data_IF_774447247731
#
_entry.id   IF_774447247731
#
_cell.length_a   1.000
_cell.length_b   1.000
_cell.length_c   1.000
_cell.angle_alpha   90.00
_cell.angle_beta   90.00
_cell.angle_gamma   90.00
#
_symmetry.space_group_name_H-M   'P 1'
#
loop_
_entity.id
_entity.type
_entity.pdbx_description
1 polymer ?
#
# COMPACT_ATOMS: atom_id res chain seq x y z
N UNK A 1 -10.94 -21.66 13.57
CA UNK A 1 -10.23 -20.41 12.86
C UNK A 1 -10.91 -19.25 13.99
N UNK A 2 -10.04 -18.36 14.75
CA UNK A 2 -10.13 -17.38 15.96
C UNK A 2 -11.07 -16.02 14.82
N UNK A 3 -11.80 -15.44 15.14
CA UNK A 3 -12.65 -14.43 14.65
C UNK A 3 -11.76 -12.82 15.53
N UNK A 4 -11.19 -12.26 14.90
CA UNK A 4 -10.71 -11.15 15.19
C UNK A 4 -11.81 -9.91 15.44
N UNK A 5 -11.81 -8.96 16.37
CA UNK A 5 -12.21 -7.69 16.49
C UNK A 5 -11.67 -6.69 16.12
N UNK A 6 -12.60 -5.56 15.56
CA UNK A 6 -11.58 -4.13 15.39
C UNK A 6 -10.97 -3.70 16.30
N UNK A 7 -11.38 -4.16 17.77
CA UNK A 7 -10.31 -3.10 18.99
C UNK A 7 -9.35 -3.93 18.99
N UNK A 8 -9.31 -5.43 19.11
CA UNK A 8 -8.03 -5.99 19.21
C UNK A 8 -7.11 -5.85 18.11
N UNK A 9 -7.42 -5.53 16.50
CA UNK A 9 -6.26 -5.29 15.88
C UNK A 9 -5.82 -3.98 16.28
N UNK A 10 -7.09 -3.17 16.40
CA UNK A 10 -6.29 -1.45 16.69
C UNK A 10 -5.16 -1.48 17.75
N UNK A 11 -5.23 -2.22 18.91
CA UNK A 11 -5.15 -2.13 20.14
C UNK A 11 -3.56 -3.28 19.92
N UNK A 12 -3.65 -4.24 19.11
CA UNK A 12 -2.43 -4.99 18.51
C UNK A 12 -1.45 -4.05 17.44
N UNK A 13 -1.93 -3.09 16.95
CA UNK A 13 -1.37 -1.96 16.22
C UNK A 13 -0.34 -1.46 16.68
N UNK A 14 -0.63 -0.70 17.71
CA UNK A 14 -0.41 0.29 18.77
C UNK A 14 0.52 -0.55 19.97
N UNK A 15 0.49 -1.46 20.28
CA UNK A 15 1.39 -2.50 21.06
C UNK A 15 2.16 -2.84 20.14
N UNK A 16 2.40 -3.33 19.02
CA UNK A 16 3.35 -3.76 18.21
C UNK A 16 4.25 -2.47 17.79
N UNK A 17 3.79 -1.53 17.42
CA UNK A 17 4.47 -0.34 17.12
C UNK A 17 4.98 0.56 18.49
N UNK A 18 4.78 0.48 19.64
CA UNK A 18 4.95 0.85 20.79
C UNK A 18 6.41 -0.18 21.18
N UNK A 19 6.23 -1.49 20.88
CA UNK A 19 7.53 -2.69 21.07
C UNK A 19 8.34 -2.43 19.88
N UNK A 20 8.23 -1.94 19.46
CA UNK A 20 9.62 -2.17 18.21
C UNK A 20 9.93 -0.55 17.55
N UNK A 21 9.33 0.65 18.18
CA UNK A 21 9.53 1.55 17.36
C UNK A 21 10.59 1.81 16.98
N UNK A 22 11.74 1.98 18.34
CA UNK A 22 13.50 2.14 17.82
C UNK A 22 13.91 1.24 16.57
N UNK A 23 13.55 -0.14 16.80
CA UNK A 23 13.87 -0.90 15.26
C UNK A 23 13.20 -0.65 13.94
N UNK A 24 12.05 0.04 14.51
CA UNK A 24 11.16 0.39 13.00
C UNK A 24 11.71 1.69 12.44
N UNK A 25 12.20 3.06 13.38
CA UNK A 25 12.94 4.02 12.92
C UNK A 25 13.87 3.85 12.55
N UNK A 26 14.69 2.98 12.89
CA UNK A 26 16.12 2.71 12.50
C UNK A 26 15.94 1.79 10.95
N UNK A 27 15.15 1.18 10.57
CA UNK A 27 15.19 -0.11 9.70
C UNK A 27 14.63 0.77 8.51
N UNK A 28 12.91 0.69 8.88
CA UNK A 28 12.07 1.85 7.75
C UNK A 28 12.44 3.35 7.69
N UNK A 29 13.11 4.15 8.61
CA UNK A 29 13.93 5.71 8.60
C UNK A 29 14.40 5.14 7.58
N UNK A 30 15.74 4.64 7.26
CA UNK A 30 16.85 4.53 7.16
C UNK A 30 16.42 3.80 5.17
N UNK A 31 15.36 2.87 5.36
CA UNK A 31 14.94 2.58 4.05
C UNK A 31 14.10 3.76 3.23
N UNK A 32 13.37 4.70 4.04
CA UNK A 32 13.06 6.01 3.36
C UNK A 32 14.00 6.61 2.75
N UNK A 33 15.05 7.11 3.98
CA UNK A 33 16.30 7.55 3.34
C UNK A 33 16.64 7.51 2.46
N UNK A 34 17.09 5.88 2.43
CA UNK A 34 17.49 5.31 1.24
C UNK A 34 17.07 5.69 -0.47
N UNK A 35 15.47 5.23 0.09
CA UNK A 35 14.35 5.48 -1.07
C UNK A 35 14.26 7.31 -1.52
N UNK A 36 14.64 8.13 -1.00
CA UNK A 36 14.74 9.27 -1.20
C UNK A 36 15.94 9.61 -2.11
N UNK A 37 16.69 9.11 -1.50
CA UNK A 37 18.14 9.63 -2.55
C UNK A 37 18.09 8.75 -3.73
N UNK A 38 17.81 7.77 -3.45
CA UNK A 38 17.55 7.11 -4.76
C UNK A 38 17.00 7.45 -5.96
N UNK A 39 15.49 7.86 -5.63
CA UNK A 39 14.88 8.42 -6.11
C UNK A 39 15.18 10.09 -6.74
N UNK A 40 15.82 10.62 -5.75
CA UNK A 40 16.75 12.08 -6.26
C UNK A 40 17.81 11.89 -7.69
N UNK A 41 18.40 10.35 -7.42
CA UNK A 41 19.36 9.82 -8.34
C UNK A 41 18.90 9.19 -9.56
N UNK A 42 17.66 8.66 -9.40
CA UNK A 42 17.03 7.88 -11.12
C UNK A 42 15.92 8.80 -11.46
N UNK A 43 15.07 9.68 -10.33
CA UNK A 43 13.96 10.52 -10.88
C UNK A 43 14.24 11.66 -11.34
N UNK A 44 15.67 12.91 -11.37
CA UNK A 44 15.91 13.67 -11.61
C UNK A 44 15.75 14.59 -12.30
N UNK A 45 15.68 13.91 -13.86
CA UNK A 45 15.22 14.35 -14.72
C UNK A 45 14.12 14.01 -15.52
N UNK A 46 13.56 13.02 -14.96
CA UNK A 46 12.60 12.09 -15.68
C UNK A 46 11.19 12.78 -15.52
N UNK A 47 10.92 13.42 -14.29
CA UNK A 47 9.31 14.17 -14.61
C UNK A 47 9.26 15.69 -15.62
N UNK A 48 10.53 16.16 -15.36
CA UNK A 48 11.17 17.24 -16.50
C UNK A 48 11.05 16.50 -17.52
N UNK A 49 11.46 15.25 -17.97
CA UNK A 49 11.28 14.38 -18.93
C UNK A 49 9.80 14.15 -19.64
N UNK A 50 9.15 13.77 -18.93
CA UNK A 50 7.42 13.46 -19.09
C UNK A 50 7.12 14.95 -19.37
N UNK A 51 7.30 16.37 -18.76
CA UNK A 51 6.67 17.37 -18.98
C UNK A 51 7.19 17.91 -20.48
N UNK A 52 8.03 17.51 -20.63
CA UNK A 52 8.51 17.88 -22.36
C UNK A 52 8.19 17.58 -23.25
N UNK A 53 8.07 16.02 -22.79
CA UNK A 53 7.63 15.21 -24.16
C UNK A 53 6.21 15.24 -24.65
N UNK A 54 5.69 16.52 -25.03
CA UNK A 54 4.58 16.76 -25.81
C UNK A 54 4.94 16.24 -27.00
N UNK A 55 4.03 15.26 -27.44
CA UNK A 55 4.38 14.74 -28.73
C UNK A 55 5.76 13.58 -29.47
N UNK A 56 6.54 13.36 -28.20
CA UNK A 56 7.10 12.61 -28.04
C UNK A 56 6.74 10.72 -27.69
N UNK A 57 6.20 9.96 -28.23
CA UNK A 57 5.74 8.80 -27.18
C UNK A 57 6.89 8.18 -26.34
N UNK A 58 7.81 8.10 -27.23
CA UNK A 58 9.25 7.19 -26.96
C UNK A 58 10.06 7.90 -25.82
N UNK A 59 9.71 9.20 -25.55
CA UNK A 59 10.05 10.00 -24.33
C UNK A 59 9.76 9.62 -23.72
N UNK A 60 8.50 9.73 -23.51
CA UNK A 60 7.45 9.32 -22.56
C UNK A 60 7.85 8.14 -22.21
N UNK A 61 7.77 6.87 -23.06
CA UNK A 61 7.63 5.95 -22.56
C UNK A 61 8.97 5.56 -21.71
N UNK A 62 10.19 6.55 -22.41
CA UNK A 62 11.75 5.70 -21.70
C UNK A 62 11.45 6.49 -20.32
N UNK A 63 10.82 7.60 -19.91
CA UNK A 63 10.86 8.31 -18.37
C UNK A 63 9.53 7.19 -18.04
N UNK A 64 8.48 6.54 -18.05
CA UNK A 64 7.69 5.61 -17.25
C UNK A 64 8.49 4.66 -17.30
N UNK A 65 9.40 3.98 -17.67
CA UNK A 65 10.06 2.94 -17.55
C UNK A 65 10.88 3.12 -15.98
N UNK A 66 11.74 4.33 -16.49
CA UNK A 66 12.37 5.06 -15.03
C UNK A 66 11.80 4.95 -13.74
N UNK A 67 10.45 5.44 -14.08
CA UNK A 67 9.58 5.47 -12.53
C UNK A 67 9.18 3.88 -12.32
N UNK A 68 8.85 3.02 -12.72
CA UNK A 68 8.35 2.10 -12.56
C UNK A 68 9.88 1.21 -12.11
N UNK A 69 11.01 0.98 -12.86
CA UNK A 69 11.84 0.53 -12.39
C UNK A 69 12.09 1.32 -10.81
N UNK A 70 12.48 2.47 -10.43
CA UNK A 70 12.44 2.86 -9.59
C UNK A 70 11.55 2.28 -8.05
N UNK A 71 9.97 1.97 -8.72
CA UNK A 71 9.06 1.62 -7.91
C UNK A 71 9.13 -0.05 -7.43
N UNK A 72 9.73 -0.70 -8.41
CA UNK A 72 10.11 -1.60 -8.10
C UNK A 72 11.25 -1.92 -6.89
N UNK A 73 12.17 -1.05 -7.15
CA UNK A 73 13.31 -0.99 -6.35
C UNK A 73 13.09 -0.65 -4.99
N UNK A 74 12.49 0.70 -4.94
CA UNK A 74 12.07 1.02 -3.68
C UNK A 74 11.31 0.34 -3.24
N UNK A 75 10.19 -0.56 -3.81
CA UNK A 75 9.33 -1.05 -3.45
C UNK A 75 9.55 -2.41 -2.57
N UNK A 76 11.20 -2.98 -2.97
CA UNK A 76 11.73 -4.19 -2.76
C UNK A 76 12.61 -3.41 -1.11
N UNK A 77 13.26 -2.62 -1.62
CA UNK A 77 13.80 -1.79 -0.19
C UNK A 77 12.74 -1.66 1.23
N UNK A 78 11.86 -1.27 0.76
CA UNK A 78 10.53 -1.19 2.05
C UNK A 78 10.04 -2.26 2.33
N UNK A 79 9.90 -3.29 1.45
CA UNK A 79 9.07 -4.52 1.87
C UNK A 79 10.46 -5.22 2.36
N UNK A 80 11.94 -5.79 2.27
CA UNK A 80 12.62 -6.13 2.95
C UNK A 80 13.12 -5.74 4.65
N UNK A 81 12.90 -4.47 4.51
CA UNK A 81 12.80 -3.48 5.73
C UNK A 81 11.72 -4.08 6.61
N UNK A 82 10.25 -3.97 5.98
CA UNK A 82 9.10 -4.83 6.34
C UNK A 82 9.10 -6.33 7.51
N UNK A 83 9.59 -6.79 6.33
CA UNK A 83 9.96 -8.47 6.54
C UNK A 83 11.08 -8.79 8.01
N UNK A 84 12.34 -7.51 7.60
CA UNK A 84 13.28 -7.41 9.42
C UNK A 84 12.40 -7.65 10.61
N UNK A 85 11.38 -6.44 10.69
CA UNK A 85 10.98 -5.93 11.35
C UNK A 85 10.02 -6.57 11.93
N UNK A 86 9.15 -7.10 10.97
CA UNK A 86 8.09 -8.45 11.27
C UNK A 86 8.85 -9.60 12.01
N UNK A 87 9.59 -9.77 11.71
CA UNK A 87 10.48 -11.11 11.61
C UNK A 87 11.12 -10.65 13.14
N UNK A 88 11.84 -9.38 13.99
CA UNK A 88 12.29 -9.27 14.73
C UNK A 88 11.15 -9.14 16.08
N UNK A 89 9.95 -8.33 15.72
CA UNK A 89 8.82 -8.07 16.25
C UNK A 89 7.68 -9.06 16.95
N UNK A 90 8.02 -10.17 15.74
CA UNK A 90 7.06 -11.49 15.97
C UNK A 90 7.84 -12.51 16.76
N UNK A 91 8.99 -12.88 16.73
CA UNK A 91 9.96 -14.43 16.23
C UNK A 91 11.05 -13.77 17.59
N UNK A 92 11.16 -12.44 17.94
CA UNK A 92 12.35 -12.21 18.04
C UNK A 92 14.12 -11.76 17.51
N UNK A 93 15.31 -11.83 17.73
CA UNK A 93 16.03 -11.70 17.67
C UNK A 93 16.54 -10.63 16.63
N UNK A 94 17.91 -10.01 16.41
CA UNK A 94 18.19 -9.00 15.74
C UNK A 94 18.13 -8.81 14.36
N UNK A 95 17.56 -7.87 13.50
CA UNK A 95 17.12 -7.76 12.85
C UNK A 95 18.40 -7.84 11.68
N UNK A 96 19.79 -7.09 12.10
CA UNK A 96 21.17 -7.67 11.52
C UNK A 96 21.51 -8.82 10.77
N UNK A 97 21.09 -10.01 11.30
CA UNK A 97 21.50 -10.96 11.24
C UNK A 97 20.42 -11.73 9.81
N UNK A 98 19.59 -11.36 9.85
CA UNK A 98 18.75 -11.87 8.59
C UNK A 98 18.43 -10.46 7.36
N UNK A 99 19.78 -9.86 7.34
CA UNK A 99 19.69 -8.98 6.23
C UNK A 99 19.12 -10.15 4.98
N UNK A 100 20.35 -10.63 4.80
CA UNK A 100 20.45 -11.46 3.66
C UNK A 100 19.30 -12.41 3.13
N UNK A 101 18.40 -12.59 4.11
CA UNK A 101 17.04 -13.42 3.86
C UNK A 101 16.34 -12.36 3.75
N UNK A 102 16.15 -10.67 4.36
CA UNK A 102 15.23 -10.04 4.19
C UNK A 102 15.14 -9.35 2.96
N UNK A 103 16.07 -8.94 2.22
CA UNK A 103 16.59 -8.78 1.09
C UNK A 103 15.80 -9.60 -0.37
N UNK A 104 16.06 -10.75 -0.09
CA UNK A 104 16.27 -11.99 -1.51
C UNK A 104 14.72 -12.37 -0.60
N UNK A 105 13.65 -12.39 0.65
CA UNK A 105 12.46 -12.45 0.39
C UNK A 105 11.89 -11.53 0.29
N UNK A 106 11.85 -10.51 0.24
CA UNK A 106 11.26 -9.05 0.33
C UNK A 106 11.46 -9.02 -1.17
N UNK A 107 12.35 -9.11 -2.55
CA UNK A 107 12.82 -9.23 -3.56
C UNK A 107 11.21 -9.93 -4.30
N UNK A 108 11.67 -11.39 -3.95
CA UNK A 108 10.74 -12.47 -4.05
C UNK A 108 9.44 -12.11 -3.76
N UNK A 109 8.75 -11.22 -2.85
CA UNK A 109 7.60 -11.03 -2.09
C UNK A 109 6.88 -9.86 -3.04
N UNK A 110 7.84 -9.11 -3.09
CA UNK A 110 7.54 -7.81 -4.31
C UNK A 110 7.58 -8.18 -5.77
N UNK A 111 7.85 -8.99 -6.35
CA UNK A 111 8.11 -9.67 -7.36
C UNK A 111 6.03 -10.53 -7.83
N UNK A 112 5.78 -11.83 -6.42
CA UNK A 112 4.58 -12.12 -6.55
C UNK A 112 3.67 -11.00 -6.55
N UNK A 113 3.58 -9.98 -5.53
CA UNK A 113 2.95 -8.71 -5.50
C UNK A 113 2.55 -8.31 -7.33
N UNK A 114 3.57 -8.11 -7.80
CA UNK A 114 3.80 -7.91 -9.26
C UNK A 114 2.47 -8.80 -9.89
N UNK A 115 2.86 -9.44 -9.95
CA UNK A 115 2.45 -10.62 -10.51
C UNK A 115 0.74 -10.43 -9.92
N UNK A 116 0.67 -11.01 -8.63
CA UNK A 116 -0.51 -10.72 -8.44
C UNK A 116 -1.82 -9.21 -8.35
N UNK A 117 -0.99 -8.24 -8.40
CA UNK A 117 -1.55 -6.73 -9.21
C UNK A 117 -1.68 -6.93 -10.74
N UNK A 118 -1.08 -7.61 -11.57
CA UNK A 118 -1.23 -7.01 -13.38
C UNK A 118 -2.15 -8.72 -12.96
N UNK A 119 -2.26 -9.99 -12.39
CA UNK A 119 -3.49 -10.39 -12.34
C UNK A 119 -5.09 -10.09 -12.10
N UNK A 120 -5.16 -9.04 -11.00
CA UNK A 120 -5.84 -8.17 -10.16
C UNK A 120 -6.54 -7.14 -11.30
N UNK A 121 -5.61 -6.67 -12.00
CA UNK A 121 -5.70 -5.22 -13.33
C UNK A 121 -6.54 -6.13 -14.26
N UNK A 122 -6.09 -7.31 -14.85
CA UNK A 122 -6.80 -7.69 -15.87
C UNK A 122 -8.07 -8.27 -15.78
N UNK A 123 -8.15 -8.87 -15.02
CA UNK A 123 -9.23 -9.40 -13.83
C UNK A 123 -10.57 -8.01 -13.65
N UNK A 124 -10.11 -7.19 -13.47
CA UNK A 124 -10.82 -5.91 -13.48
C UNK A 124 -10.80 -5.29 -14.90
N UNK A 125 -10.17 -5.34 -15.51
CA UNK A 125 -10.84 -4.91 -17.11
C UNK A 125 -11.37 -5.94 -17.66
N UNK A 126 -11.87 -7.03 -17.30
CA UNK A 126 -12.40 -7.87 -18.11
C UNK A 126 -14.21 -7.41 -17.19
N UNK A 127 -13.72 -7.30 -15.68
CA UNK A 127 -15.49 -6.77 -14.94
C UNK A 127 -15.67 -5.61 -15.39
N UNK A 128 -15.23 -4.81 -16.08
CA UNK A 128 -14.90 -3.57 -16.89
C UNK A 128 -15.66 -3.33 -17.81
N UNK A 129 -15.09 -4.74 -18.79
CA UNK A 129 -15.61 -4.61 -19.92
C UNK A 129 -17.27 -5.05 -19.57
N UNK A 130 -17.48 -6.16 -19.17
CA UNK A 130 -18.73 -7.16 -18.70
C UNK A 130 -19.59 -6.16 -18.57
N UNK A 131 -19.65 -5.08 -17.08
CA UNK A 131 -20.45 -4.19 -16.08
C UNK A 131 -20.19 -3.10 -17.74
N UNK A 132 -19.54 -2.59 -18.14
CA UNK A 132 -19.66 -1.60 -19.52
C UNK A 132 -20.52 -1.83 -20.42
N UNK A 133 -20.67 -3.29 -20.72
CA UNK A 133 -21.69 -3.99 -21.47
C UNK A 133 -22.76 -4.17 -21.16
N UNK A 134 -23.02 -4.66 -19.72
CA UNK A 134 -24.07 -4.20 -19.17
C UNK A 134 -25.11 -2.83 -19.25
N UNK A 135 -24.17 -2.24 -19.32
CA UNK A 135 -24.67 -0.62 -18.69
C UNK A 135 -24.89 0.17 -20.31
N UNK A 136 -24.11 -0.66 -21.63
CA UNK A 136 -24.88 0.38 -22.63
C UNK A 136 -26.10 -0.67 -23.16
N UNK A 137 -26.08 -1.95 -22.75
CA UNK A 137 -27.68 -2.53 -22.59
C UNK A 137 -28.69 -1.91 -22.76
N UNK A 138 -28.44 -1.57 -20.80
CA UNK A 138 -29.49 -1.08 -20.06
C UNK A 138 -30.08 0.72 -20.39
N UNK A 139 -28.92 1.21 -20.22
CA UNK A 139 -28.59 2.63 -20.44
C UNK A 139 -28.58 3.13 -22.04
N UNK A 140 -28.12 2.43 -22.95
CA UNK A 140 -27.96 2.77 -24.33
C UNK A 140 -26.85 3.55 -24.61
N UNK A 141 -26.03 3.45 -25.59
CA UNK A 141 -24.77 4.10 -26.23
C UNK A 141 -24.83 5.29 -25.90
N UNK A 142 -25.54 6.18 -25.73
CA UNK A 142 -25.84 7.62 -25.83
C UNK A 142 -26.07 8.21 -24.16
N UNK A 143 -26.40 7.48 -23.72
CA UNK A 143 -26.39 7.97 -22.00
C UNK A 143 -24.92 7.65 -21.92
N UNK A 144 -23.89 6.92 -21.81
CA UNK A 144 -22.77 6.37 -21.28
C UNK A 144 -21.28 7.66 -21.75
N UNK A 145 -21.37 8.29 -23.08
CA UNK A 145 -20.68 9.54 -22.91
C UNK A 145 -19.87 10.44 -22.03
N UNK A 146 -18.80 10.32 -22.24
CA UNK A 146 -17.82 11.68 -21.24
C UNK A 146 -18.83 12.78 -20.80
N UNK A 147 -19.42 13.26 -22.20
CA UNK A 147 -20.08 14.36 -22.40
C UNK A 147 -21.58 14.75 -22.05
N UNK A 148 -22.22 13.10 -21.78
CA UNK A 148 -23.40 13.43 -21.05
C UNK A 148 -23.27 13.46 -19.58
N UNK A 149 -22.40 12.85 -19.08
CA UNK A 149 -22.21 12.49 -17.89
C UNK A 149 -21.23 14.30 -17.43
N UNK A 150 -20.79 15.10 -18.00
CA UNK A 150 -20.23 16.80 -17.64
C UNK A 150 -21.09 17.56 -18.52
N UNK A 151 -22.39 17.49 -18.88
CA UNK A 151 -23.13 18.46 -19.32
C UNK A 151 -24.75 18.34 -18.49
N UNK A 152 -24.51 17.37 -16.53
CA UNK A 152 -25.71 17.08 -16.72
C UNK A 152 -27.21 15.96 -17.33
N UNK A 153 -26.45 15.85 -18.48
CA UNK A 153 -27.45 14.98 -19.35
C UNK A 153 -27.46 13.21 -19.30
N UNK A 154 -26.63 12.63 -18.22
CA UNK A 154 -26.37 11.66 -17.70
C UNK A 154 -27.76 11.55 -17.10
N UNK A 155 -28.47 10.46 -16.82
CA UNK A 155 -29.60 10.15 -16.75
C UNK A 155 -29.42 9.76 -14.68
N UNK A 156 -29.80 10.29 -13.70
CA UNK A 156 -30.44 10.18 -12.56
C UNK A 156 -29.41 8.45 -12.01
N UNK A 157 -30.05 7.72 -12.50
CA UNK A 157 -29.85 6.72 -12.45
C UNK A 157 -28.58 5.78 -12.93
N UNK A 158 -27.99 6.49 -14.03
CA UNK A 158 -26.52 6.17 -14.54
C UNK A 158 -25.89 6.67 -13.53
N UNK A 159 -25.75 8.27 -13.17
CA UNK A 159 -25.15 8.39 -12.02
C UNK A 159 -24.91 7.58 -10.47
N UNK A 160 -25.86 7.33 -10.28
CA UNK A 160 -26.13 6.09 -9.40
C UNK A 160 -25.58 4.79 -9.25
N UNK A 161 -25.79 4.46 -10.71
CA UNK A 161 -25.21 2.89 -10.96
C UNK A 161 -23.28 3.39 -11.25
N UNK A 162 -22.55 4.33 -11.49
CA UNK A 162 -21.62 4.42 -11.54
C UNK A 162 -20.66 4.80 -10.28
N UNK A 163 -21.54 5.50 -9.02
CA UNK A 163 -21.24 5.60 -8.17
C UNK A 163 -21.06 4.28 -7.41
N UNK A 164 -22.56 3.44 -6.86
CA UNK A 164 -22.34 1.96 -6.56
C UNK A 164 -21.38 1.24 -7.51
N UNK A 165 -21.13 1.00 -8.61
CA UNK A 165 -19.95 0.50 -9.25
C UNK A 165 -18.62 0.70 -8.43
N UNK A 166 -18.26 1.82 -8.78
CA UNK A 166 -16.71 2.76 -7.96
C UNK A 166 -16.71 2.28 -6.46
N UNK A 167 -17.54 2.43 -5.64
CA UNK A 167 -17.86 2.02 -4.15
C UNK A 167 -17.55 0.35 -3.97
N UNK A 168 -17.84 -0.33 -4.59
CA UNK A 168 -18.23 -1.63 -4.84
C UNK A 168 -16.32 -1.99 -5.75
N UNK A 169 -15.81 -1.56 -6.39
CA UNK A 169 -14.52 -1.92 -6.74
C UNK A 169 -13.90 -1.44 -5.55
N UNK A 170 -13.68 0.03 -5.06
CA UNK A 170 -12.92 0.10 -3.85
C UNK A 170 -12.94 -0.76 -2.83
N UNK A 171 -14.36 -1.47 -2.56
CA UNK A 171 -14.51 -2.26 -1.17
C UNK A 171 -13.83 -3.69 -1.79
N UNK A 172 -13.94 -4.11 -3.29
CA UNK A 172 -13.42 -5.11 -3.84
C UNK A 172 -11.37 -5.28 -3.37
N UNK A 173 -10.85 -3.75 -3.45
CA UNK A 173 -9.64 -4.00 -3.15
C UNK A 173 -9.34 -4.50 -1.91
N UNK A 174 -10.21 -3.44 -0.68
CA UNK A 174 -9.77 -3.40 0.75
C UNK A 174 -10.00 -4.75 0.49
N UNK A 175 -10.97 -5.51 0.77
CA UNK A 175 -11.02 -6.82 1.04
C UNK A 175 -10.23 -7.59 0.28
N UNK A 176 -9.73 -7.83 -1.29
CA UNK A 176 -8.65 -8.23 -1.79
C UNK A 176 -6.96 -8.24 -1.27
N UNK A 177 -6.56 -7.31 -0.74
CA UNK A 177 -5.47 -6.56 -0.61
C UNK A 177 -5.63 -6.87 1.27
N UNK A 178 -6.80 -6.48 1.69
CA UNK A 178 -6.85 -6.52 2.99
C UNK A 178 -6.97 -8.58 3.56
N UNK A 179 -7.22 -9.30 2.77
CA UNK A 179 -7.10 -10.63 3.04
C UNK A 179 -5.43 -11.23 2.68
N UNK A 180 -4.56 -10.71 2.15
CA UNK A 180 -3.22 -10.59 1.63
C UNK A 180 -2.37 -10.38 2.17
N UNK A 181 -3.29 -9.23 3.50
CA UNK A 181 -1.80 -8.18 4.46
C UNK A 181 -1.07 -9.22 5.30
N UNK A 182 -1.66 -10.60 5.19
CA UNK A 182 -0.88 -10.71 6.41
C UNK A 182 0.14 -11.74 6.14
N UNK A 183 0.33 -11.92 4.50
CA UNK A 183 1.35 -12.85 4.11
C UNK A 183 2.91 -12.86 4.47
N UNK A 184 3.12 -11.22 4.36
CA UNK A 184 4.27 -10.67 5.09
C UNK A 184 4.53 -10.84 6.10
N UNK A 185 3.93 -10.91 7.37
CA UNK A 185 3.72 -11.28 8.43
C UNK A 185 4.52 -12.87 8.72
N UNK A 186 3.34 -13.46 7.90
CA UNK A 186 3.38 -15.05 7.74
C UNK A 186 4.69 -15.44 7.42
N UNK A 187 5.19 -14.85 5.89
CA UNK A 187 6.75 -15.21 5.48
C UNK A 187 7.88 -14.77 6.68
N UNK A 188 7.64 -13.69 7.52
CA UNK A 188 8.75 -13.52 8.76
C UNK A 188 8.66 -14.53 9.87
N UNK A 189 7.41 -14.66 10.22
CA UNK A 189 7.08 -15.52 11.51
C UNK A 189 7.78 -16.48 11.02
N UNK A 190 7.90 -17.55 9.82
CA UNK A 190 7.98 -18.65 9.34
C UNK A 190 9.43 -18.89 8.45
N UNK A 191 10.47 -17.51 8.57
CA UNK A 191 11.70 -17.69 8.00
C UNK A 191 11.01 -17.67 6.13
N UNK A 192 10.22 -17.72 5.51
CA UNK A 192 9.83 -18.57 4.49
C UNK A 192 10.67 -17.17 2.78
N UNK A 193 11.00 -17.91 1.88
CA UNK A 193 11.61 -17.43 0.80
C UNK A 193 10.04 -17.45 -0.46
N UNK A 194 9.32 -18.50 0.04
CA UNK A 194 8.50 -18.56 -0.67
C UNK A 194 6.57 -17.67 -0.52
N UNK A 195 6.63 -16.71 -1.59
CA UNK A 195 5.97 -15.35 -1.25
C UNK A 195 4.35 -16.17 -1.69
N UNK A 196 4.42 -17.46 -2.45
CA UNK A 196 2.94 -17.83 -3.03
C UNK A 196 2.52 -18.58 -2.24
N UNK A 197 3.38 -19.70 -1.48
CA UNK A 197 3.23 -20.12 -0.18
C UNK A 197 2.00 -19.56 0.74
N UNK A 198 2.52 -18.20 0.87
CA UNK A 198 2.18 -17.32 1.64
C UNK A 198 1.01 -16.59 2.11
N UNK A 199 0.80 -15.82 0.30
CA UNK A 199 -0.41 -15.42 -0.18
C UNK A 199 -1.63 -16.64 0.11
N UNK A 200 -1.44 -17.61 -0.75
CA UNK A 200 -2.42 -18.78 -0.15
C UNK A 200 -2.55 -19.02 1.17
N UNK A 201 -1.50 -19.27 1.97
CA UNK A 201 -1.77 -19.09 3.46
C UNK A 201 -2.78 -18.14 4.45
N UNK A 202 -2.14 -16.53 3.75
CA UNK A 202 -2.53 -15.45 4.36
C UNK A 202 -4.96 -15.38 3.78
N UNK A 203 -4.03 -16.36 2.51
CA UNK A 203 -5.95 -16.27 2.33
C UNK A 203 -6.49 -17.19 3.24
N UNK A 204 -6.24 -18.14 3.58
CA UNK A 204 -6.47 -19.26 4.38
C UNK A 204 -7.19 -18.14 5.74
N UNK A 205 -6.18 -17.79 6.43
CA UNK A 205 -6.17 -17.46 7.84
C UNK A 205 -7.07 -15.82 8.00
N UNK A 206 -7.05 -15.15 7.27
CA UNK A 206 -8.18 -14.47 6.95
C UNK A 206 -9.56 -14.68 6.75
N UNK A 207 -9.92 -15.99 6.45
CA UNK A 207 -11.24 -15.93 5.73
C UNK A 207 -12.46 -16.01 6.86
N UNK A 208 -12.50 -16.62 8.14
CA UNK A 208 -13.32 -16.10 9.58
C UNK A 208 -12.99 -14.64 9.59
N UNK A 209 -12.01 -13.73 9.15
CA UNK A 209 -12.36 -12.50 9.97
C UNK A 209 -12.45 -11.40 8.30
N UNK A 210 -12.66 -12.06 7.47
CA UNK A 210 -12.76 -10.77 5.99
C UNK A 210 -13.34 -9.45 6.09
N UNK A 211 -14.29 -9.19 6.85
CA UNK A 211 -15.61 -8.02 6.32
C UNK A 211 -14.68 -7.61 7.95
N UNK A 212 -14.18 -8.06 9.04
CA UNK A 212 -13.75 -7.56 10.03
C UNK A 212 -12.05 -6.56 9.85
N UNK A 213 -11.58 -7.37 8.53
CA UNK A 213 -10.20 -6.76 7.99
C UNK A 213 -10.83 -5.41 7.54
N UNK A 214 -11.44 -5.71 6.77
CA UNK A 214 -12.22 -4.68 5.83
C UNK A 214 -12.26 -3.90 6.67
N UNK A 215 -13.19 -3.48 8.13
CA UNK A 215 -13.75 -2.38 8.82
C UNK A 215 -12.64 -2.12 9.51
N UNK A 216 -11.72 -2.56 9.60
CA UNK A 216 -10.55 -2.29 10.69
C UNK A 216 -9.62 -1.13 9.66
N UNK A 217 -9.44 -1.67 8.34
CA UNK A 217 -8.64 -1.24 7.43
C UNK A 217 -9.45 0.56 6.67
N UNK A 218 -10.73 0.59 6.92
CA UNK A 218 -11.53 1.55 6.86
C UNK A 218 -11.27 2.64 7.84
N UNK A 219 -11.06 1.68 9.02
CA UNK A 219 -10.94 2.80 10.39
C UNK A 219 -9.54 3.79 10.54
N UNK A 220 -8.78 3.08 10.06
CA UNK A 220 -7.26 3.39 9.17
C UNK A 220 -7.19 3.77 8.83
N UNK A 221 -8.05 3.93 7.60
CA UNK A 221 -7.61 5.30 6.21
C UNK A 221 -8.65 6.37 6.71
N UNK A 222 -9.77 6.11 7.59
CA UNK A 222 -10.26 7.40 8.16
C UNK A 222 -9.07 8.34 9.05
N UNK A 223 -8.33 7.44 9.87
CA UNK A 223 -7.93 7.86 10.77
C UNK A 223 -6.04 8.71 9.93
N UNK A 224 -6.07 7.91 9.35
CA UNK A 224 -5.06 8.67 7.77
C UNK A 224 -5.48 9.86 7.32
N UNK A 225 -6.35 9.70 7.18
CA UNK A 225 -7.36 10.95 6.66
C UNK A 225 -7.22 11.97 7.32
N UNK A 226 -7.79 11.83 8.62
CA UNK A 226 -7.37 12.77 9.59
C UNK A 226 -6.38 13.38 10.15
N UNK A 227 -5.23 12.28 9.99
CA UNK A 227 -3.89 13.34 10.36
C UNK A 227 -3.47 13.84 9.04
N UNK A 228 -3.39 13.72 8.19
CA UNK A 228 -3.15 14.00 6.75
C UNK A 228 -4.00 15.39 6.64
N UNK A 229 -5.13 15.38 7.13
CA UNK A 229 -5.98 16.95 6.93
C UNK A 229 -5.21 17.60 8.31
N UNK A 230 -5.08 17.76 9.50
CA UNK A 230 -4.53 18.35 10.11
C UNK A 230 -3.07 18.15 10.23
N UNK A 231 -2.43 17.63 9.43
CA UNK A 231 -1.27 18.12 9.38
C UNK A 231 -0.76 18.95 7.70
N UNK A 232 -1.59 18.50 6.86
CA UNK A 232 -2.11 19.65 5.48
C UNK A 232 -2.47 20.98 6.20
N UNK A 233 -2.91 21.39 7.22
CA UNK A 233 -3.42 22.43 7.29
C UNK A 233 -2.30 23.02 8.73
N UNK A 234 -1.28 22.33 8.97
CA UNK A 234 -0.03 22.71 9.65
C UNK A 234 0.71 23.32 8.70
N UNK A 235 1.03 22.26 7.71
CA UNK A 235 2.68 22.52 6.77
C UNK A 235 2.09 22.78 5.02
N UNK A 236 0.31 22.83 5.37
CA UNK A 236 0.31 23.83 3.53
C UNK A 236 1.03 24.51 3.46
N UNK A 237 1.56 25.54 4.50
CA UNK A 237 2.33 26.70 3.86
C UNK A 237 3.50 26.43 4.01
N UNK A 238 4.14 25.59 3.98
CA UNK A 238 5.53 24.49 4.12
C UNK A 238 5.54 24.50 2.59
N UNK A 239 4.93 23.33 2.14
CA UNK A 239 4.80 22.84 1.02
C UNK A 239 4.72 23.69 -0.14
N UNK A 240 3.63 25.05 0.09
CA UNK A 240 3.63 26.23 -1.00
C UNK A 240 5.02 27.05 -1.17
N UNK A 241 6.19 26.80 -0.18
CA UNK A 241 7.09 27.51 -0.34
C UNK A 241 8.07 26.98 -0.97
N UNK A 242 7.91 25.64 -1.29
CA UNK A 242 8.71 24.53 -1.76
C UNK A 242 8.66 24.36 -3.27
N UNK A 243 7.73 24.50 -4.31
CA UNK A 243 7.27 24.55 -5.12
C UNK A 243 8.16 25.74 -6.05
N UNK A 244 8.78 26.48 -6.26
CA UNK A 244 9.48 27.30 -6.88
C UNK A 244 10.03 26.20 -7.60
N UNK A 245 10.49 26.72 -9.30
CA UNK A 245 11.80 26.33 -9.86
C UNK A 245 12.96 25.95 -9.63
N UNK A 246 13.31 27.05 -8.65
CA UNK A 246 14.93 27.30 -8.07
C UNK A 246 15.25 26.83 -6.97
N UNK A 247 14.59 25.79 -6.52
CA UNK A 247 14.61 25.46 -5.20
C UNK A 247 15.73 24.47 -5.01
N UNK A 248 17.02 25.11 -4.81
CA UNK A 248 18.18 24.16 -4.68
C UNK A 248 18.09 23.10 -2.72
N UNK A 249 19.12 22.82 -2.84
CA UNK A 249 19.38 21.75 -2.02
C UNK A 249 18.63 22.29 -0.71
N UNK A 250 18.11 23.57 -0.16
CA UNK A 250 17.81 24.08 0.89
C UNK A 250 15.93 23.20 1.13
N UNK A 251 15.47 23.20 -0.65
CA UNK A 251 14.08 22.34 -1.52
C UNK A 251 14.47 20.97 -0.93
N UNK A 252 15.46 20.33 -1.24
CA UNK A 252 15.23 18.92 -0.65
C UNK A 252 15.50 18.78 0.86
N UNK A 253 16.02 19.57 1.28
CA UNK A 253 16.16 19.37 3.00
C UNK A 253 14.54 19.32 3.51
N UNK A 254 14.34 20.30 3.08
CA UNK A 254 12.41 21.25 3.22
C UNK A 254 12.17 19.94 3.05
N UNK A 255 11.69 19.22 1.62
CA UNK A 255 11.16 17.80 1.37
C UNK A 255 11.86 16.39 1.98
N UNK A 256 12.96 16.30 2.58
CA UNK A 256 13.40 15.43 3.25
C UNK A 256 12.36 15.33 4.93
N UNK A 257 12.67 16.99 5.53
CA UNK A 257 11.89 16.88 6.52
C UNK A 257 10.44 16.55 6.71
N UNK A 258 9.44 17.18 5.74
CA UNK A 258 8.25 17.29 5.40
C UNK A 258 8.16 15.94 5.02
N UNK A 259 8.88 14.70 4.45
CA UNK A 259 8.94 13.39 4.61
C UNK A 259 8.86 12.74 5.57
N UNK A 260 9.92 13.03 6.24
CA UNK A 260 10.32 12.03 7.55
C UNK A 260 8.99 12.48 8.33
N UNK A 261 8.61 13.53 8.89
CA UNK A 261 7.84 14.29 9.34
C UNK A 261 6.59 13.13 9.39
N UNK A 262 5.71 13.21 7.96
CA UNK A 262 4.82 12.67 7.64
C UNK A 262 4.57 11.50 7.27
N UNK A 263 5.93 10.85 6.37
CA UNK A 263 5.71 9.70 5.94
C UNK A 263 6.08 8.68 7.00
N UNK A 264 7.08 9.01 7.97
CA UNK A 264 7.78 7.86 8.57
C UNK A 264 6.70 7.48 9.46
N UNK A 265 5.78 8.12 10.03
CA UNK A 265 4.65 7.69 11.19
C UNK A 265 3.39 6.92 10.46
N UNK A 266 3.34 7.13 9.74
CA UNK A 266 2.35 6.71 8.53
C UNK A 266 2.87 5.13 8.35
N UNK A 267 4.36 5.26 7.54
CA UNK A 267 4.56 3.75 7.30
C UNK A 267 4.80 2.92 8.54
N UNK A 268 5.47 3.42 9.65
CA UNK A 268 5.58 2.80 10.69
C UNK A 268 4.08 1.93 11.69
N UNK A 269 2.84 2.94 11.31
CA UNK A 269 1.51 2.19 10.86
C UNK A 269 1.41 1.43 10.65
N UNK A 270 1.99 2.11 9.25
CA UNK A 270 0.78 0.48 8.03
C UNK A 270 1.95 -0.39 8.13
N UNK A 271 3.21 -0.73 8.54
CA UNK A 271 3.66 -1.98 8.48
C UNK A 271 3.72 -2.42 10.29
N UNK A 272 3.04 -1.73 11.06
CA UNK A 272 2.52 -2.57 12.43
C UNK A 272 1.35 -3.12 12.02
N UNK A 273 0.29 -2.84 11.21
CA UNK A 273 -1.49 -2.95 10.73
C UNK A 273 -1.28 -4.21 10.43
N UNK A 274 -0.34 -4.62 9.37
CA UNK A 274 -0.66 -6.56 8.91
C UNK A 274 0.18 -7.51 10.18
N UNK A 275 0.87 -6.79 11.03
CA UNK A 275 1.76 -7.66 12.13
C UNK A 275 0.34 -7.68 13.39
N UNK A 276 -0.42 -7.03 13.55
CA UNK A 276 -1.38 -6.90 14.48
C UNK A 276 -2.45 -8.12 14.17
N UNK A 277 -3.23 -8.01 12.94
CA UNK A 277 -3.58 -8.85 12.04
C UNK A 277 -3.52 -9.60 12.16
N UNK A 278 -2.25 -10.38 11.71
CA UNK A 278 -1.21 -11.83 11.92
C UNK A 278 -1.96 -12.45 13.64
N UNK A 279 -1.33 -11.47 14.42
CA UNK A 279 -1.30 -11.93 15.66
C UNK A 279 -2.67 -12.03 15.99
N UNK A 280 -3.87 -11.46 15.48
CA UNK A 280 -5.29 -11.74 15.98
C UNK A 280 -5.46 -13.14 15.43
N UNK A 281 -5.46 -12.97 13.99
CA UNK A 281 -6.32 -14.65 13.34
C UNK A 281 -4.90 -15.27 13.61
N UNK A 282 -3.96 -15.56 13.39
CA UNK A 282 -2.97 -16.74 13.58
C UNK A 282 -2.56 -16.94 15.12
N UNK A 283 -2.87 -16.73 15.91
CA UNK A 283 -3.03 -17.15 17.32
C UNK A 283 -3.83 -18.50 17.02
N UNK A 284 -2.79 -19.36 17.35
CA UNK A 284 -2.71 -20.71 17.56
C UNK A 284 -3.03 -20.19 19.53
N UNK A 285 -3.82 -20.95 20.09
CA UNK A 285 -4.09 -20.44 21.34
C UNK A 285 -3.02 -21.77 22.06
N UNK A 286 -2.25 -21.17 22.47
CA UNK A 286 -1.40 -22.19 23.10
C UNK A 286 -2.00 -23.05 24.31
N UNK A 287 -3.02 -22.69 24.41
CA UNK A 287 -4.33 -23.70 25.57
C UNK A 287 -4.48 -25.06 24.75
N UNK A 288 -4.44 -25.03 23.59
CA UNK A 288 -4.88 -26.37 22.45
C UNK A 288 -4.22 -27.23 22.51
N UNK A 289 -2.48 -27.80 22.73
CA UNK A 289 -1.93 -28.22 23.03
C UNK A 289 -1.93 -29.02 24.73
N UNK A 290 -2.95 -28.52 25.66
CA UNK A 290 -3.07 -29.09 27.04
C UNK A 290 -4.65 -29.35 27.00
N UNK A 291 -5.56 -29.46 26.40
CA UNK A 291 -7.01 -29.60 26.22
C UNK A 291 -6.91 -30.59 26.05
#
# INVERSE_FOLDING_TARGET
>A
MVKMSIGAAFSETFAFLKANWMQMLMWLGGAVVLVCLLGWLFLRNTVATMMMAQGDPSAALGAMGSIFLFAIVAGIIVTAASLLIWRSGLVGGEPASDIGWGLGAGAAYMFAMVVVYIATVILMYIVLLIVGLLAVAVFGASGMSFESLATSGASAGLIFFAFLFYAAVLIFFLWFFGRLSVAGPLMAANRSSNPFTALGESWRLTSASQWTIVGFNILMAILFFVFLFIVSMVLGGVIGGMSSPDAGVGALIGALIVALLVYVPMVLVSVSMPAAVYRCVGSRTETDVFA
#
